data_IF_955444624873
#
_entry.id   IF_955444624873
#
_cell.length_a   1.000
_cell.length_b   1.000
_cell.length_c   1.000
_cell.angle_alpha   90.00
_cell.angle_beta   90.00
_cell.angle_gamma   90.00
#
_symmetry.space_group_name_H-M   'P 1'
#
loop_
_entity.id
_entity.type
_entity.pdbx_description
1 polymer ?
#
# COMPACT_ATOMS: atom_id res chain seq x y z
N UNK A 1 28.35 -42.97 12.72
CA UNK A 1 28.76 -41.82 11.66
C UNK A 1 27.34 -41.22 11.93
N UNK A 2 27.30 -39.83 12.00
CA UNK A 2 25.74 -39.02 11.05
C UNK A 2 24.54 -38.74 12.12
N UNK A 3 24.52 -38.39 13.20
CA UNK A 3 23.70 -37.43 13.99
C UNK A 3 23.59 -36.01 14.31
N UNK A 4 23.77 -35.07 13.49
CA UNK A 4 24.39 -33.85 13.65
C UNK A 4 23.44 -32.37 12.82
N UNK A 5 22.11 -32.93 12.15
CA UNK A 5 21.82 -31.82 11.11
C UNK A 5 20.05 -31.59 11.42
N UNK A 6 19.62 -31.49 12.70
CA UNK A 6 18.18 -31.33 13.21
C UNK A 6 17.93 -30.24 13.53
N UNK A 7 19.36 -28.91 14.36
CA UNK A 7 19.08 -28.13 14.78
C UNK A 7 19.00 -26.81 14.19
N UNK A 8 18.86 -26.76 12.63
CA UNK A 8 19.33 -25.34 11.84
C UNK A 8 18.06 -24.98 11.35
N UNK A 9 17.00 -25.97 11.46
CA UNK A 9 15.94 -25.32 10.92
C UNK A 9 15.03 -24.24 11.72
N UNK A 10 15.26 -24.41 12.98
CA UNK A 10 14.10 -23.08 13.49
C UNK A 10 14.53 -21.38 13.58
N UNK A 11 16.24 -21.62 12.90
CA UNK A 11 16.95 -20.12 12.95
C UNK A 11 16.69 -19.63 11.24
N UNK A 12 16.19 -20.36 10.54
CA UNK A 12 16.01 -19.83 8.84
C UNK A 12 14.88 -19.26 8.53
N UNK A 13 13.72 -19.49 9.70
CA UNK A 13 12.25 -18.56 9.85
C UNK A 13 12.43 -17.63 10.34
N UNK A 14 13.38 -17.54 11.59
CA UNK A 14 13.27 -16.34 12.41
C UNK A 14 13.84 -15.26 11.21
N UNK A 15 14.62 -15.57 10.44
CA UNK A 15 15.39 -14.80 9.20
C UNK A 15 14.28 -14.11 7.95
N UNK A 16 13.35 -14.65 8.00
CA UNK A 16 11.97 -14.10 6.95
C UNK A 16 11.68 -12.78 7.67
N UNK A 17 12.45 -11.64 8.12
CA UNK A 17 12.42 -10.62 8.50
C UNK A 17 12.38 -9.71 7.01
N UNK A 18 10.98 -9.49 7.31
CA UNK A 18 10.65 -8.71 6.30
C UNK A 18 11.35 -7.67 5.44
N UNK A 19 11.74 -7.76 4.02
CA UNK A 19 12.18 -6.68 3.28
C UNK A 19 12.06 -5.21 4.07
N UNK A 20 12.78 -5.04 4.67
CA UNK A 20 12.80 -3.39 5.17
C UNK A 20 13.41 -2.56 4.04
N UNK A 21 12.75 -1.55 3.50
CA UNK A 21 13.19 -1.03 2.51
C UNK A 21 14.17 -0.12 2.61
N UNK A 22 15.42 -0.32 1.75
CA UNK A 22 16.74 0.61 1.84
C UNK A 22 16.32 1.64 2.80
N UNK A 23 17.13 2.29 3.82
CA UNK A 23 16.92 3.33 4.27
C UNK A 23 17.46 4.59 3.43
N UNK A 24 17.04 5.19 2.40
CA UNK A 24 17.61 6.04 1.47
C UNK A 24 17.54 7.53 2.20
N UNK A 25 18.73 7.86 2.13
CA UNK A 25 18.79 9.65 2.79
C UNK A 25 18.56 10.18 2.29
N UNK A 26 17.57 11.49 2.91
CA UNK A 26 16.80 12.27 2.21
C UNK A 26 15.56 12.44 1.54
N UNK A 27 14.30 12.40 1.98
CA UNK A 27 13.11 12.39 1.86
C UNK A 27 12.54 13.78 0.76
N UNK A 28 12.54 13.83 -0.15
CA UNK A 28 12.30 14.88 -0.60
C UNK A 28 10.91 15.36 -0.92
N UNK A 29 10.39 16.52 -0.02
CA UNK A 29 8.79 16.19 0.11
C UNK A 29 8.41 16.80 -1.47
N UNK A 30 8.73 17.70 -1.89
CA UNK A 30 8.47 18.02 -3.00
C UNK A 30 7.83 17.05 -4.17
N UNK A 31 8.60 15.76 -4.07
CA UNK A 31 7.93 14.51 -4.73
C UNK A 31 6.40 14.40 -4.42
N UNK A 32 6.12 14.78 -3.22
CA UNK A 32 4.95 14.21 -3.07
C UNK A 32 4.03 14.97 -2.93
N UNK A 33 4.32 16.03 -4.17
CA UNK A 33 3.27 16.97 -4.83
C UNK A 33 2.37 16.44 -6.09
N UNK A 34 1.11 16.89 -5.97
CA UNK A 34 0.41 16.46 -7.53
C UNK A 34 -0.69 15.09 -7.54
N UNK A 35 -0.87 14.70 -8.75
CA UNK A 35 -1.41 13.48 -8.64
C UNK A 35 -0.49 11.98 -8.38
N UNK A 36 -0.74 11.20 -7.09
CA UNK A 36 0.19 10.20 -6.88
C UNK A 36 -0.46 9.10 -7.11
N UNK A 37 -0.28 8.15 -8.01
CA UNK A 37 -0.82 7.14 -8.81
C UNK A 37 -0.50 6.20 -7.86
N UNK A 38 -0.73 5.26 -6.95
CA UNK A 38 0.01 4.24 -6.09
C UNK A 38 -0.79 2.74 -6.91
N UNK A 39 -0.07 2.11 -7.51
CA UNK A 39 -0.48 0.42 -7.51
C UNK A 39 -0.26 -0.45 -6.88
N UNK A 40 -1.51 -1.05 -6.13
CA UNK A 40 -1.09 -2.18 -5.41
C UNK A 40 -1.47 -3.22 -6.19
N UNK A 41 0.15 -4.14 -6.19
CA UNK A 41 -0.33 -6.00 -6.82
C UNK A 41 -1.19 -6.64 -5.90
N UNK A 42 -2.21 -7.09 -6.68
CA UNK A 42 -2.85 -7.88 -6.07
C UNK A 42 -3.63 -7.77 -4.73
N UNK A 43 -4.10 -6.32 -5.17
CA UNK A 43 -4.84 -5.48 -3.32
C UNK A 43 -6.11 -6.01 -3.53
N UNK A 44 -6.48 -6.58 -4.63
CA UNK A 44 -8.07 -6.84 -4.72
C UNK A 44 -8.30 -8.58 -4.71
N UNK A 45 -9.24 -9.03 -4.42
CA UNK A 45 -9.78 -10.65 -5.54
C UNK A 45 -11.16 -11.06 -5.30
N UNK A 46 -10.96 -11.78 -6.38
CA UNK A 46 -12.76 -12.38 -6.09
C UNK A 46 -12.79 -13.69 -6.22
N UNK A 47 -13.17 -14.72 -5.78
CA UNK A 47 -13.73 -16.30 -6.42
C UNK A 47 -14.54 -16.10 -7.57
N UNK A 48 -13.72 -16.78 -9.04
CA UNK A 48 -14.30 -17.05 -10.47
C UNK A 48 -14.19 -18.46 -10.14
N UNK A 49 -15.48 -19.60 -10.33
CA UNK A 49 -15.40 -20.57 -10.51
C UNK A 49 -14.63 -21.65 -9.33
N UNK A 50 -14.51 -20.98 -8.02
CA UNK A 50 -14.13 -21.60 -7.20
C UNK A 50 -12.83 -20.85 -6.78
N UNK A 51 -12.00 -20.64 -7.57
CA UNK A 51 -10.56 -19.86 -7.56
C UNK A 51 -10.20 -18.64 -7.37
N UNK A 52 -9.76 -18.30 -6.15
CA UNK A 52 -9.43 -16.92 -5.78
C UNK A 52 -8.39 -16.52 -7.30
N UNK A 53 -9.26 -15.12 -7.51
CA UNK A 53 -7.98 -14.60 -9.06
C UNK A 53 -8.16 -12.75 -8.12
N UNK A 54 -6.83 -13.27 -7.96
CA UNK A 54 -6.41 -11.73 -7.46
C UNK A 54 -6.35 -10.45 -9.11
N UNK A 55 -6.31 -9.61 -8.79
CA UNK A 55 -5.98 -8.23 -9.37
C UNK A 55 -5.46 -6.63 -8.56
N UNK A 56 -4.49 -6.34 -9.18
CA UNK A 56 -3.85 -5.13 -9.11
C UNK A 56 -5.06 -3.92 -9.09
N UNK A 57 -5.07 -2.78 -8.21
CA UNK A 57 -5.83 -1.32 -7.50
C UNK A 57 -5.15 -0.74 -7.81
N UNK A 58 -5.45 0.39 -8.77
CA UNK A 58 -4.44 1.63 -8.68
C UNK A 58 -5.02 2.90 -7.28
N UNK A 59 -4.52 3.28 -6.94
CA UNK A 59 -5.33 4.43 -6.48
C UNK A 59 -4.70 5.85 -6.62
N UNK A 60 -5.46 6.28 -6.85
CA UNK A 60 -4.88 8.01 -6.83
C UNK A 60 -5.37 8.78 -5.80
N UNK A 61 -4.42 9.76 -5.40
CA UNK A 61 -4.51 10.80 -4.58
C UNK A 61 -3.86 11.96 -4.72
N UNK A 62 -4.44 12.91 -4.93
CA UNK A 62 -3.67 13.99 -4.44
C UNK A 62 -3.13 14.64 -3.32
N UNK A 63 -2.02 15.20 -3.87
CA UNK A 63 -1.24 15.83 -2.78
C UNK A 63 -0.88 16.85 -2.71
N UNK A 64 -0.31 17.88 -1.55
CA UNK A 64 0.67 18.58 -1.45
C UNK A 64 2.20 18.47 -0.77
N UNK A 65 3.18 18.19 -0.98
CA UNK A 65 3.92 17.91 0.18
C UNK A 65 3.67 17.46 1.19
N UNK A 66 2.92 15.89 0.48
CA UNK A 66 2.69 15.04 1.50
C UNK A 66 1.24 14.87 2.08
N UNK A 67 0.83 16.39 2.32
CA UNK A 67 -0.88 16.22 3.02
C UNK A 67 -1.55 16.03 1.44
N UNK A 68 -2.25 15.58 1.66
CA UNK A 68 -3.25 14.66 0.73
C UNK A 68 -4.84 15.17 0.77
N UNK A 69 -5.24 15.31 0.43
CA UNK A 69 -7.13 15.57 -0.18
C UNK A 69 -7.42 14.05 0.45
N UNK A 70 -8.33 13.77 1.28
CA UNK A 70 -9.56 13.18 2.21
C UNK A 70 -10.18 12.14 1.13
N UNK A 71 -10.33 12.54 0.03
CA UNK A 71 -11.21 11.54 -0.85
C UNK A 71 -9.89 10.94 -1.95
N UNK A 72 -10.02 9.62 -2.08
CA UNK A 72 -9.38 8.38 -2.81
C UNK A 72 -10.13 7.61 -3.73
N UNK A 73 -9.21 7.81 -5.33
CA UNK A 73 -10.33 6.96 -6.23
C UNK A 73 -9.50 5.99 -6.09
N UNK A 74 -9.66 4.46 -6.56
CA UNK A 74 -9.25 3.55 -6.71
C UNK A 74 -10.11 2.98 -8.12
N UNK A 75 -8.58 2.36 -8.94
CA UNK A 75 -9.47 1.48 -10.19
C UNK A 75 -8.61 -0.06 -10.46
N UNK A 76 -9.21 -1.02 -10.94
CA UNK A 76 -9.18 -2.25 -10.72
C UNK A 76 -9.34 -2.54 -12.07
N UNK A 77 -8.74 -2.48 -13.34
CA UNK A 77 -9.28 -2.86 -14.60
C UNK A 77 -10.45 -3.93 -15.03
N UNK A 78 -10.06 -5.19 -14.51
CA UNK A 78 -11.19 -6.21 -14.51
C UNK A 78 -11.72 -6.63 -13.13
N UNK A 79 -12.14 -5.95 -12.51
CA UNK A 79 -13.19 -5.75 -11.48
C UNK A 79 -14.26 -4.78 -11.70
N UNK A 80 -14.09 -3.54 -12.18
CA UNK A 80 -14.70 -1.98 -12.48
C UNK A 80 -14.38 -1.47 -13.51
N UNK A 81 -14.23 -1.90 -14.36
CA UNK A 81 -14.35 -1.38 -15.78
C UNK A 81 -15.02 -0.09 -15.90
N UNK A 82 -16.52 -0.24 -15.27
CA UNK A 82 -17.70 0.33 -15.52
C UNK A 82 -17.76 1.29 -13.94
N UNK A 83 -17.33 1.09 -12.78
CA UNK A 83 -17.47 1.54 -11.55
C UNK A 83 -16.00 2.36 -10.68
N UNK A 84 -16.06 3.68 -10.86
CA UNK A 84 -14.87 3.95 -9.96
C UNK A 84 -15.05 3.56 -8.34
N UNK A 85 -13.89 3.15 -7.61
CA UNK A 85 -13.88 2.88 -6.17
C UNK A 85 -13.86 3.66 -5.23
N UNK A 86 -14.71 4.67 -5.13
CA UNK A 86 -14.47 5.91 -3.94
C UNK A 86 -13.80 5.43 -2.71
N UNK A 87 -13.56 6.16 -1.80
CA UNK A 87 -12.89 5.74 -0.47
C UNK A 87 -12.74 6.96 0.20
N UNK A 88 -11.50 6.84 0.95
CA UNK A 88 -10.86 7.95 2.20
C UNK A 88 -9.74 7.32 2.66
N UNK A 89 -8.48 8.29 2.18
CA UNK A 89 -7.55 8.59 3.47
C UNK A 89 -7.88 8.59 4.84
N UNK A 90 -7.47 7.68 6.06
CA UNK A 90 -7.86 7.76 7.15
C UNK A 90 -6.88 7.91 7.90
N UNK A 91 -5.77 8.00 7.69
CA UNK A 91 -4.23 7.87 8.24
C UNK A 91 -3.27 8.35 7.16
N UNK A 92 -2.39 9.77 7.43
CA UNK A 92 -1.43 10.37 6.78
C UNK A 92 -0.39 10.97 8.19
N UNK A 93 0.41 10.05 8.20
CA UNK A 93 1.53 10.92 9.02
C UNK A 93 2.01 12.05 8.99
N UNK A 94 2.55 12.34 7.76
CA UNK A 94 2.48 13.76 7.59
C UNK A 94 1.63 14.93 7.86
N UNK A 95 0.45 14.35 7.88
CA UNK A 95 -0.48 15.56 7.92
C UNK A 95 -0.70 17.03 8.33
N UNK A 96 0.15 16.57 10.15
CA UNK A 96 0.33 17.31 11.39
C UNK A 96 1.33 17.90 11.12
N UNK A 97 2.77 18.07 10.75
CA UNK A 97 3.94 18.18 10.51
C UNK A 97 3.99 19.40 8.85
N UNK A 98 4.85 20.18 10.24
CA UNK A 98 5.47 21.09 8.82
C UNK A 98 6.59 20.70 8.17
N UNK A 99 7.00 21.51 7.03
CA UNK A 99 7.61 21.33 6.20
C UNK A 99 9.22 20.94 6.56
N UNK A 100 9.49 21.66 7.36
CA UNK A 100 10.64 21.50 8.19
C UNK A 100 11.33 20.45 8.98
N UNK A 101 9.97 20.19 9.50
CA UNK A 101 9.65 19.10 10.66
C UNK A 101 10.06 17.73 9.79
N UNK A 102 9.28 17.26 8.63
CA UNK A 102 9.13 16.06 7.72
C UNK A 102 11.16 16.29 6.97
N UNK A 103 11.69 17.62 6.86
CA UNK A 103 12.57 17.38 6.17
C UNK A 103 13.79 17.25 7.34
N UNK A 104 13.74 16.89 8.39
CA UNK A 104 14.91 16.64 9.64
C UNK A 104 15.22 15.33 9.74
N UNK A 105 15.98 15.03 10.15
CA UNK A 105 16.53 13.56 10.46
C UNK A 105 15.77 12.10 11.19
N UNK A 106 14.95 13.01 12.02
CA UNK A 106 14.38 12.55 13.27
C UNK A 106 12.89 11.97 12.46
N UNK A 107 12.35 13.09 11.52
CA UNK A 107 10.90 12.45 10.74
C UNK A 107 11.04 11.72 9.28
N UNK A 108 12.57 11.38 8.46
CA UNK A 108 13.01 10.58 7.73
C UNK A 108 12.29 9.28 8.02
N UNK A 109 11.14 9.17 8.64
CA UNK A 109 10.56 7.60 8.88
C UNK A 109 9.88 8.09 7.35
N UNK A 110 9.10 6.38 7.36
CA UNK A 110 8.20 6.30 5.72
C UNK A 110 6.88 7.07 6.01
N UNK A 111 6.50 7.66 4.62
CA UNK A 111 5.07 7.89 4.57
C UNK A 111 3.89 6.77 4.53
N UNK A 112 3.76 7.25 5.74
CA UNK A 112 2.42 6.08 6.12
C UNK A 112 1.39 6.74 6.06
N UNK A 113 0.49 5.40 4.76
CA UNK A 113 -0.87 5.70 4.80
C UNK A 113 -1.94 4.51 5.51
N UNK A 114 -3.13 5.25 5.73
CA UNK A 114 -4.46 4.30 5.95
C UNK A 114 -5.18 4.66 4.97
N UNK A 115 -6.02 3.86 3.92
CA UNK A 115 -6.55 3.91 2.95
C UNK A 115 -7.93 3.06 2.92
N UNK A 116 -8.95 3.89 3.03
CA UNK A 116 -10.07 2.51 2.94
C UNK A 116 -10.68 3.07 1.34
N UNK A 117 -11.32 1.77 0.61
CA UNK A 117 -11.60 1.98 -0.92
C UNK A 117 -13.03 1.28 -0.52
N UNK A 118 -13.97 1.53 -1.04
CA UNK A 118 -15.35 0.92 -1.14
C UNK A 118 -15.15 -0.08 -2.57
N UNK A 119 -15.21 -1.16 -2.55
CA UNK A 119 -14.75 -2.24 -3.85
C UNK A 119 -16.21 -2.64 -3.74
N UNK A 120 -16.72 -2.40 -5.25
CA UNK A 120 -18.19 -3.07 -6.22
C UNK A 120 -17.66 -3.82 -7.12
N UNK A 121 -17.66 -4.91 -7.23
CA UNK A 121 -17.14 -5.87 -8.00
C UNK A 121 -18.17 -6.07 -9.47
N UNK A 122 -19.15 -4.95 -9.59
CA UNK A 122 -19.60 -4.96 -10.88
C UNK A 122 -21.08 -3.76 -10.69
N UNK A 123 -21.32 -3.24 -11.72
CA UNK A 123 -21.90 -2.06 -11.46
C UNK A 123 -23.85 -2.53 -10.57
N UNK A 124 -24.19 -3.40 -11.14
CA UNK A 124 -25.17 -4.07 -10.59
C UNK A 124 -24.91 -4.88 -9.48
N UNK A 125 -23.82 -5.05 -8.69
CA UNK A 125 -23.86 -5.67 -7.67
C UNK A 125 -24.73 -4.55 -6.30
N UNK A 126 -24.70 -5.27 -5.25
CA UNK A 126 -25.48 -4.39 -4.14
C UNK A 126 -24.97 -4.87 -3.17
N UNK A 127 -23.89 -5.38 -3.21
CA UNK A 127 -22.88 -5.87 -2.31
C UNK A 127 -21.33 -4.77 -2.97
N UNK A 128 -21.38 -4.02 -1.65
CA UNK A 128 -20.08 -3.28 -1.20
C UNK A 128 -19.53 -3.24 -0.36
N UNK A 129 -18.01 -3.56 -0.58
CA UNK A 129 -17.33 -4.12 0.72
C UNK A 129 -15.97 -3.28 1.00
N UNK A 130 -15.51 -2.59 2.37
CA UNK A 130 -14.83 -2.02 2.59
C UNK A 130 -13.38 -2.92 2.48
N UNK A 131 -12.16 -2.31 1.34
CA UNK A 131 -10.87 -2.49 1.28
C UNK A 131 -10.22 -1.73 2.17
N UNK A 132 -9.28 -2.39 3.32
CA UNK A 132 -8.43 -1.01 4.03
C UNK A 132 -6.98 -1.49 3.67
N UNK A 133 -6.34 -1.00 3.45
CA UNK A 133 -4.60 -0.87 2.51
C UNK A 133 -3.98 0.69 4.02
N UNK A 134 -3.13 -0.09 4.64
CA UNK A 134 -2.01 0.36 5.30
C UNK A 134 -0.57 -0.02 4.47
N UNK A 135 -0.21 1.47 3.94
CA UNK A 135 0.71 1.46 3.00
C UNK A 135 2.03 2.31 3.36
N UNK A 136 3.24 2.27 3.09
CA UNK A 136 4.67 2.75 3.15
C UNK A 136 5.37 3.15 2.38
N UNK A 137 5.67 4.32 1.91
CA UNK A 137 6.50 4.95 0.70
C UNK A 137 7.79 5.51 1.45
N UNK A 138 8.70 5.82 0.42
CA UNK A 138 9.74 6.48 0.92
C UNK A 138 10.02 6.42 -0.34
N UNK A 139 10.78 7.57 -0.94
CA UNK A 139 11.82 8.60 -1.96
C UNK A 139 12.73 7.92 -2.55
N UNK A 140 12.59 7.15 -3.73
CA UNK A 140 13.91 6.40 -4.16
C UNK A 140 14.33 6.67 -5.63
N UNK A 141 15.32 7.38 -5.30
CA UNK A 141 16.17 8.08 -6.66
C UNK A 141 14.80 9.25 -6.98
N UNK A 142 13.84 8.98 -8.26
CA UNK A 142 13.39 9.78 -9.31
C UNK A 142 11.71 9.24 -8.95
N UNK A 143 11.61 8.47 -8.56
CA UNK A 143 10.05 7.66 -7.82
C UNK A 143 10.02 7.51 -6.47
N UNK A 144 8.77 6.95 -6.59
CA UNK A 144 8.50 7.07 -5.03
C UNK A 144 8.00 4.93 -4.92
N UNK A 145 9.01 4.21 -3.64
CA UNK A 145 8.65 3.10 -3.68
C UNK A 145 8.01 2.40 -2.33
N UNK A 146 7.62 1.27 -2.43
CA UNK A 146 6.97 1.15 -0.37
C UNK A 146 6.47 -0.11 -0.64
N UNK A 147 5.93 -0.60 0.19
CA UNK A 147 5.36 -1.55 0.74
C UNK A 147 3.76 -1.59 1.11
N UNK A 148 2.95 -2.35 1.04
CA UNK A 148 1.16 -2.53 1.78
C UNK A 148 1.23 -3.79 2.64
N UNK A 149 0.50 -3.71 3.38
CA UNK A 149 -0.60 -4.61 4.32
C UNK A 149 -2.09 -4.00 3.61
N UNK A 150 -3.01 -5.21 3.11
CA UNK A 150 -4.25 -4.90 2.52
C UNK A 150 -5.17 -6.21 3.53
N UNK A 151 -6.34 -5.79 3.54
CA UNK A 151 -7.49 -6.82 4.45
C UNK A 151 -8.56 -6.15 3.36
N UNK A 152 -9.10 -7.43 2.87
CA UNK A 152 -10.49 -7.55 1.87
C UNK A 152 -11.07 -8.76 1.59
N UNK A 153 -12.12 -8.91 1.99
CA UNK A 153 -13.52 -10.47 2.27
C UNK A 153 -12.51 -11.61 3.24
N UNK A 154 -11.68 -10.85 4.48
CA UNK A 154 -11.64 -10.99 5.55
C UNK A 154 -10.09 -11.47 5.28
N UNK A 155 -9.11 -11.59 3.89
CA UNK A 155 -8.11 -12.24 3.51
C UNK A 155 -7.28 -10.98 3.68
N UNK A 156 -5.57 -11.06 4.39
CA UNK A 156 -4.68 -10.23 4.57
C UNK A 156 -3.65 -10.42 3.28
N UNK A 157 -2.92 -9.16 2.98
CA UNK A 157 -2.01 -9.35 1.72
C UNK A 157 -1.08 -8.75 2.13
N UNK A 158 0.26 -8.85 1.95
CA UNK A 158 1.36 -8.04 2.37
C UNK A 158 2.16 -8.72 1.10
N UNK A 159 2.51 -6.65 0.36
CA UNK A 159 3.69 -6.95 -1.10
C UNK A 159 4.43 -6.04 -1.40
N UNK A 160 4.81 -5.76 -1.67
CA UNK A 160 5.74 -4.64 -1.73
C UNK A 160 5.52 -3.59 -3.53
N UNK A 161 5.52 -2.52 -3.17
CA UNK A 161 5.34 -1.52 -4.63
C UNK A 161 6.16 -1.09 -5.07
N UNK A 162 6.07 -0.76 -6.40
CA UNK A 162 6.82 0.12 -7.18
C UNK A 162 5.72 1.09 -7.64
N UNK A 163 5.68 2.53 -7.18
CA UNK A 163 5.09 3.72 -8.03
C UNK A 163 6.15 4.57 -8.58
#
# INVERSE_FOLDING_TARGET
MKQRYLILLPFIILLLGGSNAPILHSFDVKKLSGNIHLTLKHGVWKLWEEKPVYQNITLDLVCDQGKCEPEVWGYAKKFNQDVDHQGALEINNLEKLSIEEISTKQYRRAWELKITINIQSHPWSTEILPAVYKINLVPYKNQIIGSYQGKYKQKNYKVALLA
#
